data_IF_533006478546
#
_entry.id   IF_533006478546
#
_cell.length_a   1.000
_cell.length_b   1.000
_cell.length_c   1.000
_cell.angle_alpha   90.00
_cell.angle_beta   90.00
_cell.angle_gamma   90.00
#
_symmetry.space_group_name_H-M   'P 1'
#
loop_
_entity.id
_entity.type
_entity.pdbx_description
1 polymer ?
#
# COMPACT_ATOMS: atom_id res chain seq x y z
N UNK A 1 -8.44 -16.23 -5.95
CA UNK A 1 -7.42 -14.99 -5.25
C UNK A 1 -7.21 -13.99 -6.02
N UNK A 2 -7.29 -12.88 -5.50
CA UNK A 2 -6.59 -11.64 -6.48
C UNK A 2 -5.44 -10.97 -5.91
N UNK A 3 -4.62 -10.23 -5.69
CA UNK A 3 -4.20 -8.84 -5.48
C UNK A 3 -4.66 -7.80 -6.20
N UNK A 4 -4.43 -6.60 -5.41
CA UNK A 4 -4.92 -4.75 -5.44
C UNK A 4 -3.70 -4.35 -5.37
N UNK A 5 -3.26 -3.03 -6.52
CA UNK A 5 -1.88 -2.10 -5.58
C UNK A 5 -2.94 -0.76 -5.82
N UNK A 6 -2.69 0.03 -5.03
CA UNK A 6 -3.75 0.92 -4.77
C UNK A 6 -2.39 2.18 -5.62
N UNK A 7 -2.88 2.37 -6.45
CA UNK A 7 -1.64 3.66 -7.58
C UNK A 7 -1.20 4.76 -6.89
N UNK A 8 -0.28 4.72 -6.60
CA UNK A 8 0.46 6.45 -6.03
C UNK A 8 0.02 6.45 -4.97
N UNK A 9 -0.50 5.55 -3.73
CA UNK A 9 -1.18 5.91 -2.81
C UNK A 9 -1.08 7.22 -1.63
N UNK A 10 0.25 7.44 -1.53
CA UNK A 10 1.00 8.58 -0.64
C UNK A 10 0.21 9.67 -2.00
N UNK A 11 0.16 10.18 -3.01
CA UNK A 11 0.11 10.94 -3.91
C UNK A 11 -0.81 11.38 -4.68
N UNK A 12 -1.72 10.41 -4.52
CA UNK A 12 -2.99 10.50 -4.50
C UNK A 12 -4.08 10.45 -3.54
N UNK A 13 -3.95 10.49 -2.13
CA UNK A 13 -4.44 11.03 -0.80
C UNK A 13 -4.95 12.49 -1.06
N UNK A 14 -6.35 12.53 -0.69
CA UNK A 14 -6.61 14.42 -0.85
C UNK A 14 -6.27 14.01 0.74
N UNK A 15 -5.32 15.31 0.66
CA UNK A 15 -5.20 15.39 2.31
C UNK A 15 -6.61 16.30 2.96
N UNK A 16 -7.09 17.49 2.27
CA UNK A 16 -8.02 17.96 2.75
C UNK A 16 -9.27 16.93 3.22
N UNK A 17 -9.71 15.53 2.81
CA UNK A 17 -10.62 14.80 3.14
C UNK A 17 -9.95 13.95 4.20
N UNK A 18 -8.55 13.82 4.21
CA UNK A 18 -8.29 12.77 4.58
C UNK A 18 -8.06 13.23 6.22
N UNK A 19 -8.02 14.97 6.31
CA UNK A 19 -7.97 15.26 7.57
C UNK A 19 -9.27 15.22 8.24
N UNK A 20 -10.53 15.73 6.97
CA UNK A 20 -11.73 15.15 7.64
C UNK A 20 -12.13 13.89 8.58
N UNK A 21 -11.69 13.01 7.60
CA UNK A 21 -12.17 11.58 7.82
C UNK A 21 -11.59 11.58 9.52
N UNK A 22 -9.93 12.21 9.80
CA UNK A 22 -9.29 11.98 11.05
C UNK A 22 -10.11 12.95 11.81
N UNK A 23 -10.75 14.18 11.58
CA UNK A 23 -11.36 14.63 12.49
C UNK A 23 -12.89 14.12 13.23
N UNK A 24 -13.33 13.23 12.21
CA UNK A 24 -14.36 12.72 12.41
C UNK A 24 -14.10 11.21 13.31
N UNK A 25 -13.68 10.58 13.05
CA UNK A 25 -13.05 9.84 13.97
C UNK A 25 -12.54 10.00 15.01
N UNK A 26 -11.63 10.73 15.50
CA UNK A 26 -11.31 11.49 16.66
C UNK A 26 -13.19 11.77 17.33
N UNK A 27 -13.54 12.49 16.98
CA UNK A 27 -15.25 13.34 17.46
C UNK A 27 -15.73 12.26 18.15
N UNK A 28 -15.91 10.74 17.99
CA UNK A 28 -16.74 9.28 17.96
C UNK A 28 -15.76 8.43 18.71
N UNK A 29 -14.28 9.30 18.80
CA UNK A 29 -13.08 8.05 20.27
C UNK A 29 -13.63 8.72 21.46
N UNK A 30 -14.04 7.59 22.69
CA UNK A 30 -14.55 8.13 23.79
C UNK A 30 -13.45 8.09 24.65
N UNK A 31 -12.68 7.67 24.24
CA UNK A 31 -11.28 6.84 24.82
C UNK A 31 -9.89 8.30 24.56
N UNK A 32 -10.90 9.50 23.42
CA UNK A 32 -9.69 10.75 23.11
C UNK A 32 -8.84 11.19 24.76
N UNK A 33 -10.09 11.62 25.56
CA UNK A 33 -9.40 12.49 26.29
C UNK A 33 -8.12 11.81 27.03
N UNK A 34 -8.49 10.08 27.76
CA UNK A 34 -7.22 9.84 28.15
C UNK A 34 -6.12 9.90 27.58
N UNK A 35 -5.81 10.30 26.66
CA UNK A 35 -4.66 9.83 25.76
C UNK A 35 -4.14 11.46 25.21
N UNK A 36 -5.02 12.27 25.46
CA UNK A 36 -4.46 13.63 24.93
C UNK A 36 -5.32 14.44 25.38
N UNK A 37 -5.16 16.24 26.30
CA UNK A 37 -5.71 16.76 26.53
C UNK A 37 -6.31 18.05 25.41
N UNK A 38 -5.69 17.77 23.83
CA UNK A 38 -6.36 18.21 22.80
C UNK A 38 -7.70 17.85 22.26
N UNK A 39 -8.81 18.70 21.49
CA UNK A 39 -9.90 18.09 21.23
C UNK A 39 -9.66 17.64 19.59
N UNK A 40 -10.89 17.37 18.92
CA UNK A 40 -10.38 16.83 17.62
C UNK A 40 -10.40 17.91 16.57
N UNK A 41 -10.65 19.62 16.70
CA UNK A 41 -10.32 20.71 16.00
C UNK A 41 -9.05 20.60 15.92
N UNK A 42 -8.30 21.20 16.92
CA UNK A 42 -6.80 21.30 17.60
C UNK A 42 -6.23 20.35 17.07
N UNK A 43 -6.35 18.72 17.10
CA UNK A 43 -5.53 17.65 16.48
C UNK A 43 -5.72 17.57 14.84
N UNK A 44 -6.54 18.03 14.59
CA UNK A 44 -7.07 18.18 13.09
C UNK A 44 -6.38 18.96 12.31
N UNK A 45 -5.84 21.09 13.09
CA UNK A 45 -5.56 21.38 12.86
C UNK A 45 -3.82 21.46 12.67
N UNK A 46 -3.51 20.98 13.71
CA UNK A 46 -1.60 20.52 13.83
C UNK A 46 -1.81 19.16 12.43
N UNK A 47 -2.58 18.76 12.03
CA UNK A 47 -2.02 17.55 10.78
C UNK A 47 -2.22 18.04 9.81
N UNK A 48 -3.68 19.25 9.39
CA UNK A 48 -3.43 20.25 8.31
C UNK A 48 -1.84 20.56 8.24
N UNK A 49 -1.26 21.38 8.93
CA UNK A 49 -0.08 22.21 9.28
C UNK A 49 0.82 20.98 8.80
N UNK A 50 1.41 19.92 9.16
CA UNK A 50 1.99 18.70 8.91
C UNK A 50 2.31 18.57 7.60
N UNK A 51 0.80 18.02 7.62
CA UNK A 51 0.36 17.83 5.85
C UNK A 51 0.71 18.98 4.60
N UNK A 52 0.60 20.16 5.14
CA UNK A 52 1.24 21.27 4.15
C UNK A 52 1.79 22.22 4.19
N UNK A 53 2.43 21.52 4.58
CA UNK A 53 4.31 22.58 5.16
C UNK A 53 4.67 21.50 4.98
N UNK A 54 4.95 20.19 3.45
CA UNK A 54 5.69 19.69 3.13
C UNK A 54 6.58 20.52 2.57
N UNK A 55 7.77 20.73 1.93
CA UNK A 55 8.70 21.37 1.88
C UNK A 55 10.15 20.70 1.25
N UNK A 56 10.55 20.62 0.07
CA UNK A 56 11.47 19.73 -0.35
C UNK A 56 12.58 20.57 -1.19
N UNK A 57 13.90 20.60 -0.94
CA UNK A 57 15.00 21.37 -2.14
C UNK A 57 15.60 19.98 -3.22
N UNK A 58 15.42 20.51 -4.29
CA UNK A 58 15.98 19.61 -5.47
C UNK A 58 16.51 20.72 -6.22
N UNK A 59 18.05 20.64 -6.75
CA UNK A 59 18.99 21.16 -7.53
C UNK A 59 18.54 22.55 -7.46
N UNK A 60 18.86 23.09 -5.94
CA UNK A 60 18.82 24.32 -5.38
C UNK A 60 17.45 25.20 -5.36
N UNK A 61 16.59 24.51 -6.18
CA UNK A 61 15.28 25.32 -5.82
C UNK A 61 14.68 24.73 -4.42
N UNK A 62 13.78 25.16 -4.13
CA UNK A 62 12.46 24.83 -2.95
C UNK A 62 11.21 24.42 -3.79
N UNK A 63 10.66 23.25 -3.70
CA UNK A 63 9.04 22.79 -3.95
C UNK A 63 8.36 22.50 -2.96
N UNK A 64 7.23 22.92 -2.93
CA UNK A 64 6.16 22.54 -1.89
C UNK A 64 5.34 21.63 -2.45
N UNK A 65 4.59 20.41 -2.31
CA UNK A 65 4.22 19.31 -2.59
C UNK A 65 2.68 19.78 -2.39
N UNK A 66 1.80 19.82 -3.36
CA UNK A 66 0.31 20.74 -3.40
C UNK A 66 -0.71 19.85 -2.98
N UNK A 67 -0.83 18.77 -3.48
CA UNK A 67 -1.63 17.37 -3.19
C UNK A 67 -0.94 16.05 -2.86
N UNK A 68 -1.44 15.09 -1.92
CA UNK A 68 -0.90 14.15 -1.84
C UNK A 68 -0.32 14.23 -0.39
N UNK A 69 -0.26 13.46 0.68
CA UNK A 69 0.83 13.08 1.49
C UNK A 69 2.39 13.03 0.64
N UNK A 70 3.01 13.67 2.19
CA UNK A 70 4.81 13.92 1.75
C UNK A 70 5.41 12.10 2.01
N UNK A 71 5.64 11.52 0.86
CA UNK A 71 6.75 10.34 1.37
C UNK A 71 7.63 10.70 1.99
N UNK A 72 7.94 10.19 3.25
CA UNK A 72 8.95 10.20 4.49
C UNK A 72 8.41 10.74 5.22
N UNK A 73 7.01 11.24 5.30
CA UNK A 73 6.43 12.14 6.65
C UNK A 73 5.99 11.37 7.68
N UNK A 74 6.32 10.89 8.84
CA UNK A 74 5.76 10.06 9.86
C UNK A 74 4.55 10.39 10.03
N UNK A 75 3.73 11.31 9.86
CA UNK A 75 1.90 11.13 9.68
C UNK A 75 1.63 10.35 8.64
N UNK A 76 1.97 10.62 7.68
CA UNK A 76 1.27 10.09 6.27
C UNK A 76 1.06 8.81 5.59
N UNK A 77 1.77 7.93 6.11
CA UNK A 77 1.26 6.34 6.40
C UNK A 77 -0.19 6.57 7.05
N UNK A 78 0.01 6.97 8.84
CA UNK A 78 -1.09 6.72 9.31
C UNK A 78 -2.51 7.35 8.90
N UNK A 79 -2.18 8.83 8.20
CA UNK A 79 -3.16 9.56 7.34
C UNK A 79 -3.82 9.05 6.24
N UNK A 80 -3.27 8.34 5.33
CA UNK A 80 -3.24 7.50 4.28
C UNK A 80 -4.45 6.19 4.38
N UNK A 81 -3.25 5.50 5.93
CA UNK A 81 -4.36 4.18 6.11
C UNK A 81 -5.74 4.70 6.56
N UNK A 82 -5.66 5.95 7.55
CA UNK A 82 -7.50 5.62 7.91
C UNK A 82 -8.30 6.44 6.41
N UNK A 83 -7.42 7.13 6.17
CA UNK A 83 -8.31 7.97 4.62
C UNK A 83 -9.07 6.43 3.86
N UNK A 84 -7.85 5.20 3.38
CA UNK A 84 -8.12 3.98 2.98
C UNK A 84 -9.28 3.79 3.74
N UNK A 85 -9.61 3.32 4.83
CA UNK A 85 -10.35 2.51 5.50
C UNK A 85 -11.65 2.83 5.17
N UNK A 86 -11.43 4.19 4.95
CA UNK A 86 -13.07 4.85 4.83
C UNK A 86 -13.67 4.62 2.96
N UNK A 87 -12.62 4.69 2.64
CA UNK A 87 -12.70 4.14 0.95
C UNK A 87 -13.07 2.62 0.78
N UNK A 88 -12.22 1.77 1.65
CA UNK A 88 -12.47 0.34 1.76
C UNK A 88 -13.95 0.07 2.68
N UNK A 89 -14.28 0.41 3.56
CA UNK A 89 -15.59 0.40 4.01
C UNK A 89 -16.79 0.95 3.04
N UNK A 90 -16.91 2.03 2.84
CA UNK A 90 -17.43 2.42 1.42
C UNK A 90 -17.81 1.53 0.32
N UNK A 91 -16.69 0.70 -0.29
CA UNK A 91 -16.66 -0.24 -1.44
C UNK A 91 -17.41 -1.57 -1.11
N UNK A 92 -16.85 -1.82 0.56
CA UNK A 92 -17.78 -3.39 0.84
C UNK A 92 -19.28 -3.10 0.99
N UNK A 93 -19.05 -1.89 1.74
CA UNK A 93 -20.65 -1.52 2.01
C UNK A 93 -21.76 -1.73 1.05
N UNK A 94 -21.23 -0.79 -0.30
CA UNK A 94 -22.21 -0.36 -1.72
C UNK A 94 -22.13 -1.44 -2.62
N UNK A 95 -21.16 -2.63 -2.60
CA UNK A 95 -21.14 -3.47 -3.70
C UNK A 95 -22.20 -4.25 -3.58
N UNK A 96 -23.15 -4.37 -4.69
CA UNK A 96 -24.47 -5.04 -5.00
C UNK A 96 -23.91 -6.69 -5.22
N UNK A 97 -22.54 -6.99 -6.12
CA UNK A 97 -22.35 -8.51 -5.92
C UNK A 97 -22.15 -8.90 -4.99
N UNK A 98 -21.44 -10.62 -5.01
CA UNK A 98 -20.73 -11.05 -3.97
C UNK A 98 -19.78 -10.49 -3.21
N UNK A 99 -19.61 -9.81 -2.27
CA UNK A 99 -18.77 -9.43 -1.47
C UNK A 99 -17.45 -10.49 -1.38
N UNK A 100 -16.06 -9.90 -1.32
CA UNK A 100 -15.07 -10.93 -0.89
C UNK A 100 -15.40 -11.30 0.84
N UNK A 101 -14.46 -12.22 0.76
CA UNK A 101 -14.51 -13.24 2.11
C UNK A 101 -13.71 -12.98 2.80
N UNK A 102 -12.64 -12.13 2.07
CA UNK A 102 -11.40 -12.03 2.59
C UNK A 102 -11.06 -10.69 2.38
N UNK A 103 -10.50 -9.49 2.85
CA UNK A 103 -10.05 -8.00 2.28
C UNK A 103 -8.78 -7.91 3.33
N UNK A 104 -7.33 -8.28 2.99
CA UNK A 104 -6.29 -7.78 3.85
C UNK A 104 -5.34 -6.94 2.94
N UNK A 105 -5.58 -5.85 4.03
CA UNK A 105 -4.52 -4.56 3.78
C UNK A 105 -3.17 -4.38 4.23
N UNK A 106 -2.13 -4.26 3.18
CA UNK A 106 -0.61 -4.10 3.61
C UNK A 106 -0.28 -2.44 3.42
N UNK A 107 -0.65 -1.38 3.66
CA UNK A 107 -0.19 -0.31 2.85
C UNK A 107 -1.09 0.07 1.96
N UNK A 108 -0.27 -0.36 0.20
CA UNK A 108 -0.65 -0.14 -0.77
C UNK A 108 -1.81 -1.44 -1.44
N UNK A 109 -0.81 -2.76 -1.02
CA UNK A 109 -1.04 -3.68 -1.04
C UNK A 109 -2.59 -4.39 -0.29
N UNK A 110 -3.31 -5.07 -1.25
CA UNK A 110 -4.44 -5.65 -0.82
C UNK A 110 -4.14 -7.00 -1.28
N UNK A 111 -3.97 -8.43 -0.53
CA UNK A 111 -4.98 -9.49 -0.61
C UNK A 111 -6.03 -10.06 -0.47
N UNK A 112 -6.68 -10.52 -1.82
CA UNK A 112 -8.30 -10.70 -1.30
C UNK A 112 -8.74 -12.23 -1.96
N UNK A 113 -9.46 -12.38 -0.89
CA UNK A 113 -10.33 -13.96 -1.79
C UNK A 113 -11.76 -13.40 -2.25
N UNK A 114 -12.30 -13.72 -3.09
CA UNK A 114 -13.38 -13.16 -3.80
C UNK A 114 -13.54 -14.33 -5.40
N UNK A 115 -15.01 -14.35 -5.52
CA UNK A 115 -15.52 -15.62 -6.68
C UNK A 115 -14.64 -14.54 -7.86
N UNK A 116 -13.64 -15.54 -8.97
CA UNK A 116 -13.55 -15.66 -10.20
C UNK A 116 -14.49 -14.60 -11.05
N UNK A 117 -15.89 -14.39 -11.20
CA UNK A 117 -16.52 -13.75 -11.83
C UNK A 117 -17.17 -12.52 -11.26
N UNK A 118 -16.77 -12.63 -9.66
CA UNK A 118 -16.85 -11.02 -9.11
C UNK A 118 -15.47 -10.09 -8.98
N UNK A 119 -14.61 -10.24 -9.60
CA UNK A 119 -13.23 -9.70 -10.09
C UNK A 119 -13.35 -8.75 -10.61
N UNK A 120 -14.05 -8.91 -11.62
CA UNK A 120 -14.48 -7.79 -12.46
C UNK A 120 -15.04 -6.16 -12.05
N UNK A 121 -16.20 -6.97 -11.98
CA UNK A 121 -17.64 -5.81 -11.59
C UNK A 121 -16.81 -5.82 -10.21
N UNK A 122 -16.31 -6.10 -9.13
CA UNK A 122 -15.63 -5.43 -7.86
C UNK A 122 -14.64 -5.10 -8.32
N UNK A 123 -13.67 -5.00 -8.86
CA UNK A 123 -12.76 -4.16 -9.80
C UNK A 123 -13.47 -2.83 -10.10
N UNK A 124 -14.38 -2.70 -11.05
CA UNK A 124 -14.89 -1.62 -11.72
C UNK A 124 -15.30 -0.79 -10.42
N UNK A 125 -15.96 -1.32 -9.33
CA UNK A 125 -16.87 -1.22 -8.44
C UNK A 125 -16.25 -0.42 -7.52
N UNK A 126 -14.75 -0.75 -6.78
CA UNK A 126 -13.83 -0.19 -6.04
C UNK A 126 -13.11 1.14 -6.52
N UNK A 127 -13.16 1.22 -8.00
CA UNK A 127 -12.74 2.43 -8.53
C UNK A 127 -13.27 3.60 -8.93
N UNK A 128 -14.67 3.01 -8.69
CA UNK A 128 -15.81 4.14 -8.61
C UNK A 128 -16.25 4.87 -7.36
N UNK A 129 -15.88 4.46 -5.98
CA UNK A 129 -16.23 4.51 -5.09
C UNK A 129 -15.61 6.02 -4.74
N UNK A 130 -14.30 6.26 -4.86
CA UNK A 130 -13.87 7.12 -4.77
C UNK A 130 -12.97 7.84 -6.19
N UNK A 131 -13.17 9.19 -5.92
CA UNK A 131 -12.24 10.37 -7.22
C UNK A 131 -10.86 10.11 -7.14
N UNK A 132 -10.39 10.11 -6.28
CA UNK A 132 -8.73 10.00 -6.17
C UNK A 132 -7.83 9.01 -6.13
N UNK A 133 -8.43 7.96 -5.46
CA UNK A 133 -8.07 6.10 -5.23
C UNK A 133 -8.53 5.28 -6.00
N UNK A 134 -7.49 5.11 -6.74
CA UNK A 134 -7.85 3.86 -8.05
C UNK A 134 -6.79 2.40 -7.72
N UNK A 135 -7.25 1.17 -7.79
CA UNK A 135 -6.39 0.52 -7.34
C UNK A 135 -6.02 -0.57 -9.05
N UNK A 136 -4.96 -1.17 -9.08
CA UNK A 136 -4.70 -2.40 -10.42
C UNK A 136 -4.68 -3.40 -9.51
N UNK A 137 -4.88 -4.06 -10.55
CA UNK A 137 -5.07 -5.96 -9.88
C UNK A 137 -3.62 -6.88 -10.52
N UNK A 138 -3.77 -7.86 -9.70
CA UNK A 138 -3.19 -9.16 -10.56
C UNK A 138 -3.74 -10.46 -10.07
N UNK A 139 -4.43 -10.77 -11.00
CA UNK A 139 -5.21 -11.97 -11.12
C UNK A 139 -4.64 -13.10 -11.08
N UNK A 140 -4.34 -14.49 -9.93
CA UNK A 140 -3.59 -15.49 -9.79
C UNK A 140 -3.75 -16.10 -11.90
N UNK A 141 -2.80 -16.87 -11.65
CA UNK A 141 -2.09 -17.53 -13.18
C UNK A 141 -1.31 -18.61 -12.72
N UNK A 142 -1.77 -20.06 -12.85
CA UNK A 142 -1.25 -21.16 -12.71
C UNK A 142 -1.23 -21.81 -11.54
N UNK A 143 -2.14 -21.31 -10.60
CA UNK A 143 -2.06 -21.32 -8.95
C UNK A 143 -1.34 -20.61 -8.79
N UNK A 144 -0.35 -19.36 -8.91
CA UNK A 144 0.37 -18.80 -8.12
C UNK A 144 -0.51 -17.49 -8.14
N UNK A 145 -0.09 -16.38 -7.02
CA UNK A 145 -0.33 -15.08 -6.94
C UNK A 145 0.44 -14.47 -6.06
N UNK A 146 1.45 -14.12 -6.56
CA UNK A 146 2.54 -12.41 -6.34
C UNK A 146 1.63 -11.80 -5.10
N UNK A 147 2.81 -11.61 -3.96
CA UNK A 147 2.09 -10.88 -2.96
C UNK A 147 3.19 -10.28 -2.01
N UNK A 148 3.55 -9.20 -1.36
CA UNK A 148 4.51 -8.62 -0.38
C UNK A 148 5.88 -9.60 -0.82
N UNK A 149 6.52 -9.41 -1.94
CA UNK A 149 7.44 -10.02 -2.39
C UNK A 149 8.01 -12.08 -1.61
N UNK A 150 6.72 -12.15 -1.95
CA UNK A 150 6.23 -13.80 -1.87
C UNK A 150 5.11 -14.42 -2.94
N UNK A 151 5.42 -15.52 -3.03
CA UNK A 151 4.97 -16.14 -4.06
C UNK A 151 3.74 -17.21 -3.51
N UNK A 152 2.24 -16.68 -3.51
CA UNK A 152 1.54 -17.50 -2.87
C UNK A 152 1.25 -18.64 -3.49
N UNK A 153 1.09 -19.79 -3.64
CA UNK A 153 0.21 -20.77 -4.71
C UNK A 153 -0.54 -22.02 -3.78
N UNK A 154 -1.51 -22.28 -4.47
CA UNK A 154 -2.82 -23.15 -4.06
C UNK A 154 -2.46 -24.11 -4.45
N UNK A 155 -2.08 -25.13 -3.48
CA UNK A 155 -2.44 -26.84 -3.79
C UNK A 155 -3.30 -27.07 -4.25
N UNK A 156 -3.10 -28.55 -4.58
CA UNK A 156 -4.47 -29.06 -5.06
C UNK A 156 -5.82 -29.88 -3.94
N UNK A 157 -4.89 -29.81 -2.53
CA UNK A 157 -6.11 -29.70 -1.75
C UNK A 157 -6.35 -28.50 -0.92
N UNK A 158 -6.13 -27.29 -1.73
CA UNK A 158 -6.86 -26.38 -0.79
C UNK A 158 -5.47 -25.60 0.38
N UNK A 159 -4.79 -26.10 0.32
CA UNK A 159 -3.13 -25.70 0.91
C UNK A 159 -2.80 -24.41 0.30
N UNK A 160 -2.71 -23.58 1.34
CA UNK A 160 -1.71 -22.46 0.82
C UNK A 160 -0.33 -22.51 0.96
N UNK A 161 0.29 -22.75 0.13
CA UNK A 161 1.75 -22.74 0.02
C UNK A 161 2.72 -21.29 -0.33
N UNK A 162 3.27 -20.51 0.47
CA UNK A 162 3.90 -19.74 0.41
C UNK A 162 5.81 -19.48 0.31
N UNK A 163 5.94 -19.12 -0.57
CA UNK A 163 7.11 -18.84 -1.02
C UNK A 163 8.51 -17.56 -1.60
N UNK A 164 9.09 -17.17 -1.04
CA UNK A 164 10.07 -16.16 -1.71
C UNK A 164 9.95 -15.80 -3.13
N UNK A 165 9.44 -14.70 -3.91
CA UNK A 165 9.03 -14.35 -5.03
C UNK A 165 9.95 -13.36 -5.55
N UNK A 166 10.33 -13.42 -6.93
CA UNK A 166 11.04 -12.33 -7.59
C UNK A 166 10.46 -12.22 -8.77
N UNK A 167 10.22 -10.62 -8.65
CA UNK A 167 9.78 -10.19 -10.25
C UNK A 167 11.11 -10.48 -11.53
N UNK A 168 9.99 -10.58 -12.50
CA UNK A 168 11.01 -10.98 -13.58
C UNK A 168 12.14 -9.20 -14.07
N UNK A 169 11.44 -8.37 -13.29
CA UNK A 169 12.47 -7.12 -13.35
C UNK A 169 12.91 -6.75 -12.31
N UNK A 170 13.08 -8.06 -11.32
CA UNK A 170 14.44 -7.25 -10.45
C UNK A 170 15.72 -7.68 -11.04
N UNK A 171 16.60 -6.71 -10.87
CA UNK A 171 17.88 -5.84 -11.70
C UNK A 171 19.21 -6.54 -10.88
N UNK A 172 18.87 -6.94 -10.03
CA UNK A 172 19.91 -7.83 -9.15
C UNK A 172 20.86 -6.65 -8.17
N UNK A 173 20.16 -5.42 -8.33
CA UNK A 173 21.03 -4.25 -7.58
C UNK A 173 20.75 -4.19 -6.22
N UNK A 174 21.74 -3.94 -5.53
CA UNK A 174 21.50 -3.60 -4.44
C UNK A 174 22.35 -2.28 -3.75
N UNK A 175 21.87 -1.58 -2.66
CA UNK A 175 22.39 -0.90 -2.15
C UNK A 175 23.82 -0.40 -2.53
N UNK A 176 24.61 0.27 -2.87
CA UNK A 176 25.57 0.66 -2.85
C UNK A 176 26.44 1.23 -1.87
N UNK A 177 27.65 0.71 -1.42
CA UNK A 177 28.37 0.46 0.22
C UNK A 177 28.71 1.98 0.42
N UNK A 178 28.86 2.77 -0.84
CA UNK A 178 29.02 4.16 -0.76
C UNK A 178 28.54 5.21 -0.82
N UNK A 179 27.50 4.67 -0.83
CA UNK A 179 25.52 5.60 -1.02
C UNK A 179 25.65 6.45 0.74
N UNK A 180 24.93 7.83 0.38
CA UNK A 180 24.88 8.42 1.53
C UNK A 180 24.08 7.65 2.85
N UNK A 181 23.69 6.23 2.54
CA UNK A 181 22.77 5.86 4.18
C UNK A 181 23.71 5.28 5.20
N UNK A 182 22.57 5.51 6.16
CA UNK A 182 23.41 5.00 7.53
C UNK A 182 23.63 3.15 6.97
N UNK A 183 24.79 2.78 8.44
CA UNK A 183 25.87 1.92 7.78
C UNK A 183 24.49 0.54 8.12
N UNK A 184 23.79 0.90 9.21
CA UNK A 184 22.37 -0.46 9.63
C UNK A 184 22.13 -0.75 7.97
N UNK A 185 21.70 0.16 7.29
CA UNK A 185 20.78 -0.56 6.30
C UNK A 185 22.09 -1.29 4.87
N UNK A 186 23.26 -0.66 5.07
CA UNK A 186 24.30 -1.31 4.23
C UNK A 186 24.52 -2.40 4.77
N UNK A 187 24.75 -2.78 6.06
CA UNK A 187 25.00 -4.17 6.47
C UNK A 187 23.30 -4.83 5.90
N UNK A 188 22.50 -4.62 6.74
CA UNK A 188 21.43 -5.18 6.19
C UNK A 188 21.40 -5.75 4.92
N UNK A 189 21.58 -5.18 3.75
CA UNK A 189 21.74 -5.81 2.64
C UNK A 189 22.42 -6.73 3.00
N UNK A 190 23.71 -7.05 3.32
CA UNK A 190 24.81 -8.20 3.31
C UNK A 190 23.76 -9.62 4.38
N UNK A 191 23.26 -9.04 5.49
CA UNK A 191 22.33 -10.04 6.10
C UNK A 191 21.18 -10.28 5.19
N UNK A 192 20.96 -9.70 4.50
CA UNK A 192 19.15 -10.37 3.57
C UNK A 192 20.49 -11.43 2.89
N UNK A 193 21.47 -11.17 1.93
CA UNK A 193 22.00 -12.08 0.84
C UNK A 193 22.62 -13.37 1.89
N UNK A 194 22.97 -12.94 3.01
CA UNK A 194 23.41 -14.64 3.93
C UNK A 194 22.33 -15.12 4.02
N UNK A 195 21.30 -14.69 4.37
CA UNK A 195 19.60 -15.37 4.81
C UNK A 195 19.26 -16.50 3.36
N UNK A 196 19.02 -15.16 2.38
CA UNK A 196 19.15 -15.78 1.12
C UNK A 196 19.88 -17.00 0.29
N UNK A 197 20.82 -17.42 1.35
CA UNK A 197 21.79 -18.77 0.76
C UNK A 197 21.00 -20.17 1.41
N UNK A 198 19.47 -19.86 2.15
CA UNK A 198 18.99 -21.18 2.61
C UNK A 198 18.69 -21.82 1.00
N UNK A 199 18.14 -23.53 1.23
CA UNK A 199 17.80 -24.39 0.55
C UNK A 199 17.04 -23.88 -0.30
N UNK A 200 16.16 -23.17 -0.44
CA UNK A 200 15.13 -22.88 -1.47
C UNK A 200 15.61 -21.01 -2.50
N UNK A 201 16.02 -21.59 -3.55
CA UNK A 201 15.94 -21.07 -5.08
C UNK A 201 14.78 -20.17 -4.98
N UNK A 202 14.50 -18.74 -5.36
CA UNK A 202 13.70 -17.94 -5.79
C UNK A 202 13.22 -18.25 -6.41
N UNK A 203 11.98 -18.15 -7.18
CA UNK A 203 11.25 -18.46 -8.27
C UNK A 203 11.43 -17.28 -9.25
N UNK A 204 11.97 -17.64 -10.60
CA UNK A 204 11.62 -16.06 -11.55
C UNK A 204 9.70 -16.16 -12.05
N UNK A 205 9.23 -14.67 -12.27
CA UNK A 205 7.95 -15.39 -12.81
C UNK A 205 8.65 -14.85 -14.10
N UNK A 206 7.66 -15.48 -15.09
CA UNK A 206 7.71 -15.24 -16.11
C UNK A 206 6.60 -14.41 -16.81
N UNK A 207 7.40 -12.74 -17.05
CA UNK A 207 6.36 -11.84 -17.33
C UNK A 207 7.28 -11.02 -19.05
N UNK A 208 6.76 -12.09 -20.45
CA UNK A 208 7.05 -11.49 -21.41
C UNK A 208 6.23 -10.27 -21.06
N UNK A 209 7.65 -8.84 -21.18
CA UNK A 209 7.04 -7.49 -21.33
C UNK A 209 7.46 -7.32 -22.59
N UNK A 210 7.06 -6.94 -23.84
CA UNK A 210 7.44 -6.66 -25.31
C UNK A 210 7.71 -5.14 -24.67
N UNK A 211 8.88 -4.50 -24.83
CA UNK A 211 9.27 -2.81 -24.48
C UNK A 211 9.27 -2.95 -26.30
N UNK A 212 8.36 -2.29 -27.14
CA UNK A 212 8.61 -1.28 -28.04
C UNK A 212 7.75 -0.02 -27.00
N UNK A 213 8.94 0.62 -26.81
CA UNK A 213 9.09 2.49 -27.19
C UNK A 213 10.51 2.95 -26.41
#
# INVERSE_FOLDING_TARGET
>A
MVSYDVISLFTCVPTVLAVETVRSRLSHEPMLRERTQLNPDQVSTLLEICLNTTYFKYKDVFYRQKHGCAMGSPVSPIVANLYMEEVEKKALETYSGTLPTHWFRYVDNTWVKIKINEIGPFTDHINSVDDYIKFTKEEMRENQLPFLDCGMYLGNEGDLQVEVYRKPTHTDQYLMFDSHHPLEHKLGVIQTLQQERGPYPPIRGQGLKNRDI
#
